data_IF_605785755770
#
_entry.id   IF_605785755770
#
_cell.length_a   1.000
_cell.length_b   1.000
_cell.length_c   1.000
_cell.angle_alpha   90.00
_cell.angle_beta   90.00
_cell.angle_gamma   90.00
#
_symmetry.space_group_name_H-M   'P 1'
#
loop_
_entity.id
_entity.type
_entity.pdbx_description
1 polymer ?
#
# COMPACT_ATOMS: atom_id res chain seq x y z
N UNK A 1 14.59 34.12 9.97
CA UNK A 1 13.37 33.66 8.90
C UNK A 1 12.32 32.24 9.38
N UNK A 2 11.43 32.68 9.24
CA UNK A 2 10.51 31.70 9.60
C UNK A 2 9.99 30.68 8.10
N UNK A 3 10.44 29.17 8.37
CA UNK A 3 10.67 28.08 7.25
C UNK A 3 8.99 28.39 6.62
N UNK A 4 9.40 28.26 5.27
CA UNK A 4 8.02 28.31 4.30
C UNK A 4 7.47 26.97 3.55
N UNK A 5 8.22 26.06 3.23
CA UNK A 5 8.43 24.86 2.92
C UNK A 5 7.72 24.08 3.88
N UNK A 6 6.39 23.08 3.40
CA UNK A 6 5.89 22.62 4.63
C UNK A 6 6.26 21.30 5.10
N UNK A 7 6.18 20.63 5.82
CA UNK A 7 6.64 19.03 6.33
C UNK A 7 5.38 18.16 6.69
N UNK A 8 5.25 17.07 6.16
CA UNK A 8 4.41 16.11 6.01
C UNK A 8 5.43 15.25 7.19
N UNK A 9 4.69 14.26 7.96
CA UNK A 9 4.87 13.51 8.71
C UNK A 9 4.21 11.95 8.82
N UNK A 10 4.35 11.15 8.09
CA UNK A 10 3.76 9.98 8.70
C UNK A 10 3.70 9.25 9.49
N UNK A 11 2.68 9.64 10.69
CA UNK A 11 2.45 8.47 11.90
C UNK A 11 2.27 7.04 11.89
N UNK A 12 2.82 6.04 12.40
CA UNK A 12 3.40 4.68 12.63
C UNK A 12 3.89 4.33 13.99
N UNK A 13 4.23 3.46 14.22
CA UNK A 13 4.44 2.41 15.57
C UNK A 13 5.05 3.43 16.60
N UNK A 14 6.38 3.56 15.58
CA UNK A 14 7.74 4.48 16.00
C UNK A 14 7.16 5.90 17.06
N UNK A 15 6.05 6.49 16.37
CA UNK A 15 5.53 7.62 16.20
C UNK A 15 4.15 7.51 17.37
N UNK A 16 3.49 6.97 17.93
CA UNK A 16 2.52 6.47 18.82
C UNK A 16 2.67 6.76 19.89
N UNK A 17 4.21 7.12 20.80
CA UNK A 17 4.29 7.57 22.00
C UNK A 17 3.48 9.10 21.70
N UNK A 18 2.89 9.61 22.87
CA UNK A 18 2.42 11.09 23.24
C UNK A 18 3.42 11.94 22.89
N UNK A 19 5.08 11.76 23.75
CA UNK A 19 6.52 12.43 23.79
C UNK A 19 6.63 12.46 22.86
N UNK A 20 7.25 11.31 22.18
CA UNK A 20 7.54 11.45 20.36
C UNK A 20 6.72 12.61 19.71
N UNK A 21 5.53 11.76 19.49
CA UNK A 21 4.47 12.78 18.47
C UNK A 21 4.27 15.03 18.93
N UNK A 22 4.64 14.87 20.26
CA UNK A 22 4.92 15.91 21.27
C UNK A 22 6.09 17.26 20.30
N UNK A 23 7.45 16.34 20.40
CA UNK A 23 8.77 16.79 20.06
C UNK A 23 8.46 16.76 18.03
N UNK A 24 7.84 15.93 17.73
CA UNK A 24 7.76 16.34 16.21
C UNK A 24 7.02 17.26 15.98
N UNK A 25 5.81 17.69 16.86
CA UNK A 25 5.25 18.95 16.34
C UNK A 25 6.34 20.52 16.74
N UNK A 26 7.09 20.11 17.77
CA UNK A 26 7.76 21.22 18.24
C UNK A 26 8.83 21.40 17.03
N UNK A 27 9.48 20.01 16.64
CA UNK A 27 10.21 19.99 15.11
C UNK A 27 9.77 20.71 13.91
N UNK A 28 7.98 21.07 14.17
CA UNK A 28 7.83 22.05 13.14
C UNK A 28 7.01 21.07 11.72
N UNK A 29 6.35 19.70 12.18
CA UNK A 29 5.32 18.96 11.35
C UNK A 29 4.67 20.25 11.19
N UNK A 30 3.78 20.42 10.21
CA UNK A 30 2.75 21.05 9.62
C UNK A 30 1.67 20.13 9.21
N UNK A 31 1.64 18.81 9.07
CA UNK A 31 0.84 17.95 8.58
C UNK A 31 0.91 16.66 9.00
N UNK A 32 0.28 15.81 9.84
CA UNK A 32 0.30 14.48 10.26
C UNK A 32 -0.72 13.59 9.13
N UNK A 33 0.01 12.78 8.23
CA UNK A 33 -0.21 11.60 7.41
C UNK A 33 -0.73 10.70 8.14
N UNK A 34 -2.35 9.99 8.28
CA UNK A 34 -2.68 8.95 8.68
C UNK A 34 -2.72 7.85 7.48
N UNK A 35 -1.64 6.98 7.68
CA UNK A 35 -1.95 6.08 6.47
C UNK A 35 -2.76 4.69 6.43
N UNK A 36 -4.14 4.53 6.09
CA UNK A 36 -4.82 3.43 6.15
C UNK A 36 -4.64 2.15 5.93
N UNK A 37 -3.61 2.17 4.61
CA UNK A 37 -2.98 0.78 4.58
C UNK A 37 -2.51 -0.26 5.66
N UNK A 38 -2.37 0.55 7.11
CA UNK A 38 -2.27 -0.20 8.09
C UNK A 38 -2.78 0.24 9.63
N UNK A 39 -3.12 -0.83 10.61
CA UNK A 39 -3.77 -0.32 11.41
C UNK A 39 -5.59 -0.59 11.23
N UNK A 40 -5.91 -0.17 13.01
CA UNK A 40 -6.99 -0.07 12.56
C UNK A 40 -7.93 1.23 12.41
N UNK A 41 -9.43 1.64 12.46
CA UNK A 41 -10.39 2.76 12.27
C UNK A 41 -10.10 3.21 13.76
N UNK A 42 -9.76 2.57 14.55
CA UNK A 42 -9.78 3.61 15.91
C UNK A 42 -8.25 3.51 16.19
N UNK A 43 -7.45 2.93 15.91
CA UNK A 43 -5.83 3.58 15.85
C UNK A 43 -5.84 4.82 15.25
N UNK A 44 -6.42 4.98 14.50
CA UNK A 44 -6.18 6.20 13.45
C UNK A 44 -7.39 7.68 14.16
N UNK A 45 -8.44 7.53 14.33
CA UNK A 45 -9.13 7.69 15.63
C UNK A 45 -8.31 8.10 16.87
N UNK A 46 -7.80 7.94 17.37
CA UNK A 46 -7.00 7.91 18.66
C UNK A 46 -5.86 8.71 18.33
N UNK A 47 -5.00 8.58 17.23
CA UNK A 47 -4.00 9.37 16.89
C UNK A 47 -4.53 10.96 16.15
N UNK A 48 -5.36 10.88 15.57
CA UNK A 48 -5.92 12.05 15.16
C UNK A 48 -6.30 12.65 16.54
N UNK A 49 -7.36 12.11 17.20
CA UNK A 49 -7.61 13.11 18.60
C UNK A 49 -6.10 13.20 19.58
N UNK A 50 -5.39 12.49 19.60
CA UNK A 50 -4.06 12.94 20.66
C UNK A 50 -3.13 13.91 19.68
N UNK A 51 -2.70 14.37 18.12
CA UNK A 51 -2.21 15.21 17.53
C UNK A 51 -3.16 16.40 17.78
N UNK A 52 -3.99 16.44 17.77
CA UNK A 52 -5.43 17.70 18.13
C UNK A 52 -4.89 18.12 19.52
N UNK A 53 -4.86 17.32 20.59
CA UNK A 53 -4.48 17.80 21.68
C UNK A 53 -3.39 17.93 21.82
N UNK A 54 -1.96 17.61 21.50
CA UNK A 54 -1.16 18.41 21.34
C UNK A 54 -0.60 19.41 20.93
N UNK A 55 -1.19 19.38 19.55
CA UNK A 55 -1.27 20.81 18.92
C UNK A 55 -2.35 22.11 19.16
N UNK A 56 -3.20 22.14 19.68
CA UNK A 56 -3.84 23.03 21.05
C UNK A 56 -3.04 23.58 22.06
N UNK A 57 -2.22 22.09 22.59
CA UNK A 57 -1.50 22.69 24.37
C UNK A 57 -0.15 23.15 23.86
N UNK A 58 0.69 23.34 21.97
CA UNK A 58 1.29 23.91 21.91
C UNK A 58 1.16 25.31 20.90
N UNK A 59 -0.13 25.66 20.97
CA UNK A 59 -0.65 26.68 20.03
C UNK A 59 -0.52 26.62 18.10
N UNK A 60 -0.35 25.28 17.91
CA UNK A 60 0.24 25.17 16.36
C UNK A 60 -0.41 24.51 15.49
N UNK A 61 -0.77 25.45 14.58
CA UNK A 61 -1.52 24.48 13.70
C UNK A 61 -1.20 23.27 13.06
N UNK A 62 -1.48 22.35 13.04
CA UNK A 62 -1.25 21.02 12.08
C UNK A 62 -2.19 20.44 11.64
N UNK A 63 -2.54 19.92 10.44
CA UNK A 63 -3.33 19.72 9.50
C UNK A 63 -3.27 17.75 9.61
N UNK A 64 -4.77 17.31 9.20
CA UNK A 64 -4.25 15.44 9.26
C UNK A 64 -4.60 15.47 7.71
N UNK A 65 -4.11 14.78 7.46
CA UNK A 65 -3.99 13.92 5.78
C UNK A 65 -4.26 12.56 6.20
N UNK A 66 -5.82 12.05 5.79
CA UNK A 66 -6.07 10.54 5.91
C UNK A 66 -5.68 9.78 4.50
N UNK A 67 -4.67 9.33 4.45
CA UNK A 67 -4.21 8.75 3.23
C UNK A 67 -4.50 6.86 3.03
N UNK A 68 -5.94 6.96 1.81
CA UNK A 68 -6.25 6.05 1.47
C UNK A 68 -5.59 4.55 0.23
N UNK A 69 -5.76 3.97 0.90
CA UNK A 69 -4.79 2.53 0.42
C UNK A 69 -5.02 2.59 -0.90
N UNK A 70 -6.58 2.94 -1.61
CA UNK A 70 -6.23 2.29 -3.43
C UNK A 70 -6.83 0.92 -3.50
N UNK A 71 -6.83 0.46 -5.22
CA UNK A 71 -6.55 -0.81 -5.09
C UNK A 71 -5.33 -1.36 -5.13
N UNK A 72 -4.66 -1.72 -4.01
CA UNK A 72 -3.31 -2.44 -3.91
C UNK A 72 -3.53 -3.69 -4.68
N UNK A 73 -2.93 -3.92 -5.52
CA UNK A 73 -2.75 -5.64 -5.63
C UNK A 73 -1.49 -6.00 -5.23
N UNK A 74 -1.62 -7.04 -4.80
CA UNK A 74 -0.84 -7.96 -4.20
C UNK A 74 -0.82 -9.45 -4.16
N UNK A 75 0.54 -10.11 -4.52
CA UNK A 75 0.58 -11.56 -4.03
C UNK A 75 -0.35 -12.04 -2.73
N UNK A 76 -0.85 -13.91 -3.39
CA UNK A 76 -1.23 -14.17 -2.06
C UNK A 76 -0.38 -14.68 -0.67
N UNK A 77 -0.50 -15.56 0.00
CA UNK A 77 0.56 -16.42 0.98
C UNK A 77 1.29 -17.18 0.11
N UNK A 78 2.61 -17.49 1.04
CA UNK A 78 3.53 -18.75 0.50
C UNK A 78 3.60 -19.98 1.47
N UNK A 79 3.94 -20.88 1.10
CA UNK A 79 3.98 -21.98 1.54
C UNK A 79 5.65 -22.01 2.65
N UNK A 80 5.38 -21.39 3.80
CA UNK A 80 6.57 -20.76 4.51
C UNK A 80 6.32 -19.26 4.95
N UNK A 81 5.59 -18.98 4.45
CA UNK A 81 5.51 -16.90 4.16
C UNK A 81 6.62 -16.69 2.96
N UNK A 82 7.34 -17.34 2.52
CA UNK A 82 8.51 -16.64 1.74
C UNK A 82 8.80 -17.19 0.33
N UNK A 83 9.18 -17.06 -0.98
CA UNK A 83 10.02 -17.78 -1.84
C UNK A 83 11.06 -17.24 -2.15
N UNK A 84 12.18 -18.00 -3.00
CA UNK A 84 13.47 -17.16 -3.65
C UNK A 84 12.56 -17.40 -4.83
N UNK A 85 13.10 -16.46 -6.28
CA UNK A 85 12.55 -16.82 -7.47
C UNK A 85 14.29 -16.05 -8.48
N UNK A 86 14.28 -16.93 -8.98
CA UNK A 86 15.60 -17.28 -9.95
C UNK A 86 15.27 -16.38 -11.35
N UNK A 87 16.16 -16.08 -11.79
CA UNK A 87 16.30 -15.26 -13.28
C UNK A 87 16.18 -16.33 -13.84
N UNK A 88 15.41 -16.19 -14.70
CA UNK A 88 14.72 -17.17 -15.97
C UNK A 88 13.78 -18.40 -15.78
N UNK A 89 13.73 -18.64 -14.12
CA UNK A 89 12.24 -19.17 -13.75
C UNK A 89 10.91 -19.36 -14.53
N UNK A 90 10.37 -20.42 -14.91
CA UNK A 90 8.85 -19.76 -14.92
C UNK A 90 7.88 -19.77 -13.26
N UNK A 91 7.37 -18.89 -13.51
CA UNK A 91 6.26 -18.48 -12.59
C UNK A 91 5.17 -17.41 -12.48
N UNK A 92 4.14 -18.01 -11.97
CA UNK A 92 2.50 -18.20 -12.32
C UNK A 92 2.32 -17.49 -11.50
N UNK A 93 1.08 -16.09 -11.92
CA UNK A 93 0.32 -15.70 -11.01
C UNK A 93 -0.92 -16.27 -11.22
N UNK A 94 -1.42 -16.75 -10.49
CA UNK A 94 -3.59 -17.76 -10.40
C UNK A 94 -4.19 -16.43 -9.51
N UNK A 95 -4.99 -15.79 -10.75
CA UNK A 95 -6.34 -14.88 -9.95
C UNK A 95 -7.49 -15.93 -9.17
N UNK A 96 -7.49 -17.44 -9.52
CA UNK A 96 -8.66 -18.17 -8.79
C UNK A 96 -7.72 -18.73 -7.62
N UNK A 97 -6.32 -19.08 -7.82
CA UNK A 97 -5.63 -19.93 -6.27
C UNK A 97 -6.39 -19.29 -4.70
N UNK A 98 -6.67 -20.25 -4.45
CA UNK A 98 -6.83 -19.85 -2.30
C UNK A 98 -5.33 -20.37 -1.53
N UNK A 99 -5.19 -21.60 -1.93
CA UNK A 99 -3.86 -21.97 -1.75
C UNK A 99 -2.78 -21.73 -1.46
N UNK A 100 -1.70 -21.31 -0.32
CA UNK A 100 -0.73 -20.92 -0.04
C UNK A 100 0.39 -21.18 -1.53
N UNK A 101 0.53 -19.97 -1.99
CA UNK A 101 1.54 -20.70 -3.18
C UNK A 101 2.78 -20.99 -2.83
N UNK A 102 3.79 -21.53 -3.95
CA UNK A 102 5.41 -22.04 -3.33
C UNK A 102 6.31 -21.26 -4.93
N UNK A 103 7.44 -22.39 -5.28
CA UNK A 103 7.92 -21.40 -6.24
C UNK A 103 7.78 -21.48 -7.34
N UNK A 104 6.84 -22.36 -7.70
CA UNK A 104 6.24 -22.24 -9.34
C UNK A 104 4.71 -20.98 -9.26
N UNK A 105 4.26 -20.88 -8.23
CA UNK A 105 2.80 -20.16 -8.53
C UNK A 105 2.21 -19.60 -7.42
N UNK A 106 1.81 -18.60 -7.11
CA UNK A 106 0.97 -17.88 -6.17
C UNK A 106 -0.39 -17.51 -6.63
N UNK A 107 -0.83 -17.29 -5.47
CA UNK A 107 -2.26 -16.29 -5.69
C UNK A 107 -2.45 -14.92 -5.71
N UNK A 108 -3.28 -13.74 -5.86
CA UNK A 108 -3.78 -12.96 -5.81
C UNK A 108 -5.05 -12.63 -5.52
N UNK A 109 -4.88 -11.44 -4.65
CA UNK A 109 -6.11 -10.55 -4.32
C UNK A 109 -6.97 -9.93 -5.74
N UNK A 110 -6.17 -9.15 -6.64
CA UNK A 110 -6.80 -9.00 -7.95
C UNK A 110 -7.07 -9.50 -9.33
N UNK A 111 -8.51 -10.11 -8.78
CA UNK A 111 -8.95 -10.77 -9.55
C UNK A 111 -8.95 -10.97 -11.27
N UNK A 112 -9.14 -9.33 -11.83
CA UNK A 112 -9.31 -9.22 -12.89
C UNK A 112 -7.60 -9.00 -13.60
N UNK A 113 -6.35 -9.40 -13.02
CA UNK A 113 -5.37 -8.90 -13.65
C UNK A 113 -4.45 -9.88 -15.03
N UNK A 114 -5.50 -11.27 -15.32
CA UNK A 114 -5.64 -11.53 -16.03
C UNK A 114 -6.00 -11.03 -17.29
N UNK A 115 -7.07 -10.10 -17.36
CA UNK A 115 -7.78 -9.46 -18.48
C UNK A 115 -6.83 -8.08 -18.90
N UNK A 116 -6.31 -7.79 -17.51
CA UNK A 116 -5.39 -6.29 -17.62
C UNK A 116 -4.23 -6.48 -17.97
N UNK A 117 -3.44 -7.92 -18.32
CA UNK A 117 -2.14 -8.22 -18.90
C UNK A 117 -2.07 -8.98 -20.16
N UNK A 118 -0.82 -8.37 -21.15
CA UNK A 118 -0.91 -9.41 -22.15
C UNK A 118 0.57 -9.76 -22.40
N UNK A 119 0.58 -10.92 -22.95
CA UNK A 119 2.26 -11.41 -23.74
C UNK A 119 2.92 -10.25 -23.63
N UNK A 120 4.14 -10.02 -23.45
CA UNK A 120 5.50 -9.03 -23.21
C UNK A 120 5.05 -7.47 -22.14
N UNK A 121 4.23 -7.51 -21.57
CA UNK A 121 3.82 -6.75 -20.16
C UNK A 121 4.64 -6.87 -18.78
N UNK A 122 5.13 -6.20 -18.16
CA UNK A 122 6.18 -5.99 -17.54
C UNK A 122 5.41 -6.02 -15.99
N UNK A 123 5.76 -6.78 -15.03
CA UNK A 123 5.47 -6.57 -14.01
C UNK A 123 6.01 -6.71 -12.68
N UNK A 124 6.50 -5.20 -11.90
CA UNK A 124 6.54 -5.21 -11.17
C UNK A 124 6.50 -5.61 -9.52
N UNK A 125 6.91 -6.40 -8.85
CA UNK A 125 6.82 -7.21 -7.48
C UNK A 125 7.84 -6.22 -6.37
N UNK A 126 7.01 -6.16 -5.18
CA UNK A 126 7.47 -5.52 -4.25
C UNK A 126 8.29 -4.63 -4.56
N UNK A 127 7.70 -3.56 -4.91
CA UNK A 127 8.22 -2.21 -5.12
C UNK A 127 9.00 -2.36 -6.19
N UNK A 128 9.22 -3.24 -7.19
CA UNK A 128 10.01 -2.92 -8.57
C UNK A 128 11.59 -3.90 -7.90
N UNK A 129 11.53 -4.46 -6.76
CA UNK A 129 12.90 -5.48 -6.69
C UNK A 129 12.73 -7.07 -7.27
N UNK A 130 11.83 -7.09 -8.22
CA UNK A 130 11.48 -8.45 -8.48
C UNK A 130 10.78 -8.03 -9.77
N UNK A 131 11.19 -8.75 -10.98
CA UNK A 131 10.65 -8.16 -12.47
C UNK A 131 10.14 -9.33 -13.30
N UNK A 132 9.05 -9.53 -13.09
CA UNK A 132 8.56 -10.79 -14.28
C UNK A 132 7.65 -9.73 -15.65
N UNK A 133 8.04 -11.01 -16.70
CA UNK A 133 7.77 -10.62 -17.98
C UNK A 133 6.37 -11.52 -17.99
N UNK A 134 5.27 -11.04 -18.77
CA UNK A 134 3.72 -12.04 -19.07
C UNK A 134 4.91 -12.86 -20.77
N UNK A 135 4.68 -14.07 -20.27
CA UNK A 135 4.56 -14.83 -21.08
C UNK A 135 3.21 -15.26 -22.37
N UNK A 136 1.96 -15.82 -20.71
CA UNK A 136 1.28 -16.10 -22.03
C UNK A 136 0.11 -15.74 -20.47
N UNK A 137 -1.53 -15.49 -20.89
CA UNK A 137 -2.62 -15.84 -20.60
C UNK A 137 -3.16 -16.92 -20.42
N UNK A 138 -3.61 -18.04 -19.44
CA UNK A 138 -4.53 -19.45 -19.48
C UNK A 138 -5.54 -18.75 -18.85
N UNK A 139 -6.55 -18.74 -19.32
CA UNK A 139 -7.54 -18.76 -18.24
C UNK A 139 -7.64 -17.45 -16.87
N UNK A 140 -7.35 -17.92 -15.99
CA UNK A 140 -7.22 -17.00 -15.03
C UNK A 140 -5.92 -16.92 -14.42
N UNK A 141 -5.10 -17.76 -15.01
CA UNK A 141 -3.47 -17.65 -14.65
C UNK A 141 -2.46 -16.79 -15.93
N UNK A 142 -1.64 -16.05 -15.60
CA UNK A 142 -0.78 -15.42 -15.82
C UNK A 142 0.69 -15.96 -15.83
N UNK A 143 0.88 -16.30 -16.98
CA UNK A 143 2.34 -17.26 -16.80
C UNK A 143 3.38 -16.23 -17.36
N UNK A 144 4.86 -16.00 -16.44
CA UNK A 144 5.52 -15.66 -16.34
C UNK A 144 6.80 -15.62 -16.45
N UNK A 145 7.87 -15.04 -16.49
CA UNK A 145 9.08 -15.58 -16.73
C UNK A 145 9.61 -14.59 -15.67
N UNK A 146 10.43 -14.68 -15.06
CA UNK A 146 11.50 -14.34 -13.60
C UNK A 146 12.73 -13.51 -14.49
N UNK A 147 12.08 -12.10 -14.49
CA UNK A 147 13.18 -11.25 -15.30
C UNK A 147 14.30 -10.71 -14.33
N UNK A 148 14.16 -10.23 -13.31
CA UNK A 148 14.61 -10.10 -12.37
C UNK A 148 13.84 -10.84 -11.32
N UNK A 149 14.93 -11.63 -10.65
CA UNK A 149 14.93 -12.84 -9.20
C UNK A 149 15.21 -12.02 -8.15
N UNK A 150 14.80 -12.48 -6.24
CA UNK A 150 14.98 -11.71 -5.27
C UNK A 150 13.86 -12.85 -4.47
N UNK A 151 13.64 -12.55 -3.05
CA UNK A 151 12.92 -12.95 -2.05
C UNK A 151 11.76 -12.42 -2.18
N UNK A 152 10.62 -13.09 -2.62
CA UNK A 152 9.53 -12.45 -2.53
C UNK A 152 8.24 -12.62 -1.27
N UNK A 153 7.59 -12.35 -0.38
CA UNK A 153 6.84 -12.86 0.72
C UNK A 153 5.94 -12.80 0.74
N UNK A 154 5.10 -13.06 1.55
CA UNK A 154 3.30 -12.42 1.65
C UNK A 154 3.11 -11.23 1.09
N UNK A 155 1.99 -11.02 0.81
CA UNK A 155 1.04 -9.70 0.51
C UNK A 155 2.11 -8.35 0.07
N UNK A 156 3.18 -9.06 -0.85
CA UNK A 156 3.99 -7.66 -1.23
C UNK A 156 3.53 -7.58 -2.72
N UNK A 157 3.19 -6.35 -3.51
CA UNK A 157 2.51 -5.54 -3.93
C UNK A 157 2.82 -5.73 -5.65
N UNK A 158 1.80 -5.94 -6.40
CA UNK A 158 2.31 -5.95 -7.83
C UNK A 158 1.78 -4.60 -8.67
N UNK A 159 2.72 -3.96 -9.40
CA UNK A 159 2.18 -3.42 -10.40
C UNK A 159 3.02 -3.89 -12.08
N UNK A 160 2.06 -2.62 -12.55
CA UNK A 160 2.20 -2.92 -14.42
C UNK A 160 3.10 -1.83 -14.84
N UNK A 161 4.21 -2.04 -15.46
CA UNK A 161 4.83 -0.75 -15.87
C UNK A 161 4.28 -0.94 -17.08
N UNK A 162 4.22 1.04 -17.30
CA UNK A 162 3.07 1.45 -17.99
C UNK A 162 1.65 1.75 -17.46
N UNK A 163 1.34 1.32 -16.48
CA UNK A 163 0.22 0.99 -15.69
C UNK A 163 -1.00 0.46 -16.53
N UNK A 164 -2.58 0.86 -16.81
CA UNK A 164 -3.00 0.07 -16.93
C UNK A 164 -3.80 -0.85 -16.53
N UNK A 165 -4.05 -0.69 -15.43
CA UNK A 165 -4.49 -2.19 -14.15
C UNK A 165 -5.99 -1.12 -14.15
N UNK A 166 -6.97 -1.85 -14.40
CA UNK A 166 -8.76 -1.40 -14.69
C UNK A 166 -9.16 -1.18 -13.11
N UNK A 167 -8.44 -0.98 -12.00
CA UNK A 167 -8.86 -1.10 -10.83
C UNK A 167 -9.78 -0.02 -10.66
N UNK A 168 -11.05 -0.13 -9.66
CA UNK A 168 -11.23 0.79 -9.08
C UNK A 168 -10.86 2.11 -7.97
N UNK A 169 -10.96 3.16 -8.92
CA UNK A 169 -10.31 4.27 -8.21
C UNK A 169 -10.41 4.27 -6.60
N UNK A 170 -11.57 3.94 -5.95
CA UNK A 170 -11.91 3.74 -4.50
C UNK A 170 -12.76 2.48 -4.34
N UNK A 171 -11.88 1.52 -3.61
CA UNK A 171 -12.26 0.32 -2.72
C UNK A 171 -13.30 0.39 -1.94
N UNK A 172 -14.02 -0.83 -1.72
CA UNK A 172 -14.88 -0.81 -0.40
C UNK A 172 -14.36 -0.89 0.61
N UNK A 173 -13.21 -0.78 0.54
CA UNK A 173 -12.67 -0.16 2.10
C UNK A 173 -12.00 0.69 2.15
N UNK A 174 -11.45 1.51 1.23
CA UNK A 174 -11.66 3.14 0.97
C UNK A 174 -12.53 3.55 0.91
N UNK A 175 -13.85 3.49 1.06
CA UNK A 175 -15.78 4.41 1.21
C UNK A 175 -15.42 3.85 2.98
N UNK A 176 -14.96 2.49 3.53
CA UNK A 176 -15.28 3.06 4.94
C UNK A 176 -14.06 3.57 5.55
N UNK A 177 -12.90 3.82 5.00
CA UNK A 177 -12.00 4.93 5.49
C UNK A 177 -12.28 6.10 5.64
N UNK A 178 -12.49 6.70 4.24
CA UNK A 178 -13.47 7.80 4.15
C UNK A 178 -14.11 8.57 5.33
N UNK A 179 -15.33 7.39 5.47
CA UNK A 179 -16.35 7.52 6.55
C UNK A 179 -15.24 7.40 8.07
N UNK A 180 -14.35 6.99 8.55
CA UNK A 180 -13.77 7.23 9.29
C UNK A 180 -13.04 8.49 9.31
N UNK A 181 -12.02 9.32 7.93
CA UNK A 181 -11.53 9.97 8.01
C UNK A 181 -12.58 11.02 8.64
N UNK A 182 -13.55 11.40 7.88
CA UNK A 182 -14.57 12.22 8.15
C UNK A 182 -15.16 12.51 10.00
N UNK A 183 -15.53 11.21 10.38
CA UNK A 183 -15.26 11.39 11.91
C UNK A 183 -14.53 12.31 12.78
N UNK A 184 -13.07 11.81 12.43
CA UNK A 184 -12.18 13.12 12.79
C UNK A 184 -12.15 13.96 12.26
N UNK A 185 -12.63 14.03 11.06
CA UNK A 185 -12.55 15.73 10.48
C UNK A 185 -11.66 16.20 10.02
N UNK A 186 -10.75 15.14 8.99
CA UNK A 186 -9.42 15.37 8.48
C UNK A 186 -9.62 16.57 7.65
N UNK A 187 -8.28 17.21 7.48
CA UNK A 187 -8.35 18.40 6.60
C UNK A 187 -7.85 18.08 5.11
N UNK A 188 -7.64 17.15 5.03
CA UNK A 188 -7.01 16.38 3.30
C UNK A 188 -7.35 15.18 3.70
N UNK A 189 -7.48 14.82 2.25
CA UNK A 189 -7.83 13.08 1.82
C UNK A 189 -7.15 13.15 0.89
N UNK A 190 -6.33 11.94 1.35
CA UNK A 190 -5.32 11.28 -0.56
C UNK A 190 -5.94 10.44 -0.95
N UNK A 191 -6.02 10.75 -2.52
CA UNK A 191 -6.32 9.11 -3.35
C UNK A 191 -5.47 8.10 -3.57
N UNK A 192 -4.71 7.06 -3.30
CA UNK A 192 -4.22 6.78 -4.05
C UNK A 192 -4.50 5.95 -5.70
N UNK A 193 -3.64 6.18 -6.70
CA UNK A 193 -4.02 5.31 -7.63
C UNK A 193 -4.84 6.10 -8.81
N UNK A 194 -4.81 7.25 -8.49
CA UNK A 194 -5.82 8.05 -9.55
C UNK A 194 -6.01 7.38 -10.69
#
# INVERSE_FOLDING_TARGET
>A
MSRATKIVATLGPASSDPVVLENLLRAGVDVVRLNFSHGKAQDHIDRATLVRDIAGRLGKPVALMADLQGPKIRVGKFTGGKITLEAGQPFVLDAQRTEPGDAGIVGLDYKELPRDVKPGDVLLLNDGLIVLTVDSVRAEQVHTLVKVGGVLSDHKGINKQGGGLTAPALTAKDMEDIRTAMSFQCEYLAVSFP
#
